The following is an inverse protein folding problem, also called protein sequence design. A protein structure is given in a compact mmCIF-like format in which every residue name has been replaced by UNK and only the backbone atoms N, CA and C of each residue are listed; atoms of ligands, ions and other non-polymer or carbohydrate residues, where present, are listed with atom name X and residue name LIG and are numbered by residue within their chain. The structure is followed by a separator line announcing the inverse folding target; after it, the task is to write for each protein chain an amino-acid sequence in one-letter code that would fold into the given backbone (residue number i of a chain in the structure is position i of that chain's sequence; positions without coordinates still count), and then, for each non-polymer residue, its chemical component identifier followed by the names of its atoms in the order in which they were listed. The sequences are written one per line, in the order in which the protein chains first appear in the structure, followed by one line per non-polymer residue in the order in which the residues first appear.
data_IF_850982845349
#
_entry.id   IF_850982845349
#
_cell.length_a   1.000
_cell.length_b   1.000
_cell.length_c   1.000
_cell.angle_alpha   90.00
_cell.angle_beta   90.00
_cell.angle_gamma   90.00
#
_symmetry.space_group_name_H-M   'P 1'
#
loop_
_entity.id
_entity.type
_entity.pdbx_description
1 polymer ?
#
# COMPACT_ATOMS: atom_id res chain seq x y z
N UNK A 1 -12.91 0.87 10.06
CA UNK A 1 -11.92 2.29 10.08
C UNK A 1 -10.94 1.53 9.41
N UNK A 2 -10.56 2.16 8.01
CA UNK A 2 -9.23 0.81 7.45
C UNK A 2 -8.17 2.01 7.75
N UNK A 3 -6.65 1.04 8.49
CA UNK A 3 -5.61 1.86 8.93
C UNK A 3 -4.49 1.77 7.37
N UNK A 4 -3.88 3.23 6.62
CA UNK A 4 -3.16 2.77 5.29
C UNK A 4 -2.46 3.77 6.05
N UNK A 5 -0.88 3.16 5.20
CA UNK A 5 0.33 3.68 5.23
C UNK A 5 0.67 3.67 4.00
N UNK A 6 1.18 5.31 3.76
CA UNK A 6 1.93 5.47 2.84
C UNK A 6 3.50 5.70 2.92
N UNK A 7 4.31 4.87 2.61
CA UNK A 7 5.59 4.77 2.16
C UNK A 7 6.43 5.39 1.32
N UNK A 8 6.49 6.74 1.11
CA UNK A 8 8.17 7.09 0.34
C UNK A 8 8.43 8.56 0.77
N UNK A 9 9.89 8.50 0.23
CA UNK A 9 11.01 9.37 0.52
C UNK A 9 10.62 10.65 0.33
N UNK A 10 9.88 10.85 -0.58
CA UNK A 10 9.88 12.24 -1.12
C UNK A 10 8.68 12.73 -0.59
N UNK A 11 9.07 14.11 0.34
CA UNK A 11 7.89 14.98 1.64
C UNK A 11 6.73 15.06 0.18
N UNK A 12 7.24 15.67 -0.68
CA UNK A 12 5.83 16.38 -1.29
C UNK A 12 5.15 15.05 -2.32
N UNK A 13 5.52 14.15 -2.71
CA UNK A 13 4.97 12.84 -3.15
C UNK A 13 4.21 12.31 -2.61
N UNK A 14 4.58 12.03 -1.38
CA UNK A 14 3.87 10.89 -0.13
C UNK A 14 2.94 11.76 0.28
N UNK A 15 3.09 13.05 0.53
CA UNK A 15 1.61 14.00 0.72
C UNK A 15 0.67 14.00 -0.76
N UNK A 16 1.24 14.14 -1.58
CA UNK A 16 0.20 13.71 -2.92
C UNK A 16 -0.72 12.41 -2.73
N UNK A 17 0.27 11.76 -2.29
CA UNK A 17 -0.14 10.07 -2.50
C UNK A 17 -1.28 9.57 -1.43
N UNK A 18 -0.84 10.46 -0.22
CA UNK A 18 -1.83 10.65 0.81
C UNK A 18 -3.00 10.94 0.80
N UNK A 19 -3.11 12.38 0.08
CA UNK A 19 -4.11 12.98 -0.60
C UNK A 19 -4.99 12.16 -1.62
N UNK A 20 -4.54 11.62 -2.47
CA UNK A 20 -4.88 10.15 -3.41
C UNK A 20 -5.87 9.61 -3.12
N UNK A 21 -4.78 8.73 -1.84
CA UNK A 21 -5.49 7.89 -1.30
C UNK A 21 -6.77 8.11 -0.83
N UNK A 22 -6.95 9.51 0.41
CA UNK A 22 -7.70 10.17 1.23
C UNK A 22 -9.23 9.86 0.48
N UNK A 23 -9.10 10.85 -0.85
CA UNK A 23 -10.50 11.02 -1.98
C UNK A 23 -10.53 10.05 -2.39
N UNK A 24 -9.95 8.76 -2.26
CA UNK A 24 -10.48 7.10 -2.86
C UNK A 24 -11.49 6.69 -1.60
N UNK A 25 -11.15 6.92 -0.32
CA UNK A 25 -11.27 6.45 0.50
C UNK A 25 -13.22 7.23 0.57
N UNK A 26 -13.15 8.26 0.65
CA UNK A 26 -14.00 9.46 0.83
C UNK A 26 -15.07 9.23 -0.35
N UNK A 27 -14.52 9.12 -1.86
CA UNK A 27 -15.43 8.97 -2.75
C UNK A 27 -16.22 7.56 -2.45
N UNK A 28 -15.91 6.44 -1.93
CA UNK A 28 -16.57 5.56 -1.26
C UNK A 28 -17.37 5.44 -0.73
N UNK A 29 -17.24 6.58 0.97
CA UNK A 29 -18.19 6.68 1.68
C UNK A 29 -17.46 5.80 3.03
N UNK A 30 -15.94 6.00 2.72
CA UNK A 30 -15.03 4.74 3.94
C UNK A 30 -14.35 5.59 4.77
N UNK A 31 -14.33 5.55 5.96
CA UNK A 31 -13.09 6.44 7.06
C UNK A 31 -11.86 5.35 6.92
N UNK A 32 -10.92 6.22 6.30
CA UNK A 32 -9.61 5.81 6.39
C UNK A 32 -9.10 6.97 7.29
N UNK A 33 -7.98 6.28 7.92
CA UNK A 33 -7.18 7.08 8.80
C UNK A 33 -5.64 6.73 8.09
N UNK A 34 -4.83 7.73 7.19
CA UNK A 34 -3.60 7.27 5.98
C UNK A 34 -2.04 8.22 7.31
N UNK A 35 -1.77 7.35 7.20
CA UNK A 35 -0.01 7.95 8.13
C UNK A 35 0.79 7.78 7.01
N UNK A 36 1.99 8.91 7.10
CA UNK A 36 3.18 8.91 6.35
C UNK A 36 4.27 7.84 6.85
N UNK A 37 5.01 7.60 6.16
CA UNK A 37 6.81 7.68 6.71
C UNK A 37 7.51 7.50 5.39
N UNK A 38 9.09 8.20 5.57
CA UNK A 38 9.62 8.12 4.55
C UNK A 38 10.44 6.75 4.39
N UNK A 39 10.58 5.79 4.92
CA UNK A 39 11.44 4.59 4.65
C UNK A 39 11.24 3.38 5.45
N UNK A 40 11.80 2.42 5.09
CA UNK A 40 11.04 0.74 6.02
C UNK A 40 11.47 1.05 7.50
N UNK A 41 12.41 1.91 8.15
CA UNK A 41 12.68 2.06 9.36
C UNK A 41 11.48 2.67 9.90
N UNK A 42 10.96 3.59 9.28
CA UNK A 42 9.89 4.48 10.03
C UNK A 42 8.68 3.35 10.17
N UNK A 43 8.64 2.75 8.43
CA UNK A 43 7.53 1.64 8.53
C UNK A 43 7.29 0.90 9.37
N UNK A 44 8.51 0.20 9.69
CA UNK A 44 8.73 -0.78 10.66
C UNK A 44 8.22 -0.65 12.45
N UNK A 45 8.89 0.65 12.18
CA UNK A 45 8.38 1.22 13.52
C UNK A 45 6.49 1.68 13.86
N UNK A 46 5.74 1.81 12.92
CA UNK A 46 4.88 1.75 12.70
C UNK A 46 3.95 0.58 13.09
N UNK A 47 4.34 -0.12 12.06
CA UNK A 47 3.72 -1.63 12.04
C UNK A 47 3.82 -2.46 12.75
N UNK A 48 4.84 -2.09 14.18
CA UNK A 48 5.22 -2.77 15.36
C UNK A 48 4.27 -2.66 16.33
N UNK A 49 3.76 -0.95 16.01
CA UNK A 49 3.01 -0.12 17.48
C UNK A 49 1.47 -0.39 16.95
N UNK A 50 1.00 -0.64 15.22
CA UNK A 50 -0.20 -0.93 14.97
C UNK A 50 0.00 -1.86 13.56
N UNK A 51 -1.30 -2.29 13.43
CA UNK A 51 -1.14 -3.63 12.33
C UNK A 51 -2.01 -2.22 11.17
N UNK A 52 -1.32 -2.35 10.14
CA UNK A 52 -2.09 -1.34 8.70
C UNK A 52 -2.62 -2.99 7.75
N UNK A 53 -4.46 -2.16 8.10
CA UNK A 53 -5.05 -2.61 6.90
C UNK A 53 -4.16 -2.88 5.17
N UNK A 54 -3.59 -1.35 4.82
CA UNK A 54 -3.21 -1.64 3.28
C UNK A 54 -1.90 -0.82 4.00
N UNK A 55 -0.45 -1.48 2.95
CA UNK A 55 0.41 -0.23 2.95
C UNK A 55 0.51 -0.30 1.16
N UNK A 56 0.96 1.00 1.21
CA UNK A 56 1.48 1.97 0.01
C UNK A 56 2.67 2.25 0.12
N UNK A 57 3.19 1.25 -0.59
CA UNK A 57 5.12 1.81 -1.31
C UNK A 57 5.14 2.30 -2.44
N UNK A 58 5.92 3.45 -2.63
CA UNK A 58 6.12 4.45 -3.81
C UNK A 58 7.43 4.96 -4.17
N UNK A 59 8.06 4.63 -3.35
CA UNK A 59 10.07 4.53 -3.27
C UNK A 59 10.08 4.18 -4.20
N UNK A 60 10.89 5.43 -5.10
CA UNK A 60 11.87 5.13 -6.36
C UNK A 60 12.88 4.00 -6.63
N UNK A 61 13.43 3.35 -7.15
CA UNK A 61 14.46 2.92 -7.50
C UNK A 61 14.44 1.00 -6.67
N UNK A 62 15.78 1.62 -5.76
CA UNK A 62 16.12 0.50 -5.14
C UNK A 62 15.96 0.50 -3.63
N UNK A 63 15.37 1.57 -3.20
CA UNK A 63 14.61 2.10 -2.29
C UNK A 63 13.44 1.23 -1.96
N UNK A 64 12.47 1.56 -3.45
CA UNK A 64 11.28 0.90 -3.14
C UNK A 64 11.67 -0.75 -2.73
N UNK A 65 12.12 -1.07 -3.72
CA UNK A 65 12.88 -2.31 -3.74
C UNK A 65 12.93 -3.36 -2.21
N UNK A 66 13.71 -2.06 -1.58
CA UNK A 66 14.47 -2.89 -0.19
C UNK A 66 12.89 -2.91 0.92
N UNK A 67 12.25 -1.65 0.33
CA UNK A 67 10.67 -1.55 1.30
C UNK A 67 10.42 -2.99 1.31
N UNK A 68 9.85 -2.91 -0.44
CA UNK A 68 9.06 -4.37 -0.10
C UNK A 68 9.58 -5.52 0.31
N UNK A 69 10.95 -5.68 0.23
CA UNK A 69 10.91 -6.87 0.68
C UNK A 69 11.18 -7.38 2.38
N UNK A 70 11.37 -5.91 2.54
CA UNK A 70 11.41 -6.16 4.30
C UNK A 70 9.80 -6.27 4.74
N UNK A 71 9.42 -4.85 4.14
CA UNK A 71 7.65 -4.90 4.77
C UNK A 71 6.50 -6.39 4.31
N UNK A 72 7.25 -7.18 3.42
CA UNK A 72 6.39 -8.52 3.18
C UNK A 72 6.45 -9.64 4.35
N UNK A 73 7.28 -9.15 5.23
CA UNK A 73 7.35 -10.15 6.48
C UNK A 73 6.50 -9.72 6.97
N UNK A 74 6.16 -8.33 7.03
CA UNK A 74 4.91 -7.59 8.60
C UNK A 74 3.67 -7.56 7.53
N UNK A 75 3.45 -7.52 6.47
CA UNK A 75 1.74 -7.63 5.83
C UNK A 75 2.28 -7.78 4.34
N UNK A 76 1.01 -8.89 3.78
CA UNK A 76 1.03 -9.06 2.46
C UNK A 76 -0.06 -8.00 2.06
N UNK A 77 -0.64 -7.42 2.45
CA UNK A 77 -1.56 -5.90 1.74
C UNK A 77 -1.03 -4.77 1.24
N UNK A 78 -0.27 -4.85 0.12
CA UNK A 78 0.91 -4.07 -0.31
C UNK A 78 0.39 -3.54 -1.50
N UNK A 79 0.36 -2.75 -1.77
CA UNK A 79 0.20 -1.76 -3.05
C UNK A 79 1.89 -1.12 -3.77
N UNK A 80 2.51 -1.23 -4.31
CA UNK A 80 3.65 -0.82 -5.17
C UNK A 80 3.66 -0.57 -6.22
N UNK A 81 4.06 0.64 -6.30
CA UNK A 81 4.39 1.76 -7.34
C UNK A 81 5.57 1.59 -7.14
N UNK A 82 6.51 1.75 -8.29
CA UNK A 82 7.77 2.12 -8.87
C UNK A 82 7.96 2.79 -10.02
N UNK A 83 9.05 3.96 -10.19
CA UNK A 83 9.44 4.42 -11.61
C UNK A 83 10.22 3.74 -12.11
N UNK A 84 10.79 2.74 -12.16
CA UNK A 84 11.11 1.34 -12.82
C UNK A 84 10.36 -0.11 -12.99
N UNK A 85 10.65 -0.79 -13.70
CA UNK A 85 9.90 -2.11 -13.93
C UNK A 85 10.39 -3.49 -13.64
N UNK A 86 9.04 -3.42 -12.08
CA UNK A 86 9.84 -4.66 -11.24
C UNK A 86 8.26 -5.49 -11.08
N UNK A 87 8.31 -5.24 -12.38
CA UNK A 87 6.64 -6.25 -12.75
C UNK A 87 6.83 -8.09 -12.48
N UNK A 88 8.04 -8.33 -12.46
CA UNK A 88 8.96 -9.60 -12.46
C UNK A 88 8.97 -9.86 -10.71
N UNK A 89 9.77 -8.87 -10.29
CA UNK A 89 9.91 -9.41 -8.97
C UNK A 89 8.55 -8.84 -8.10
N UNK A 90 7.65 -8.02 -8.78
CA UNK A 90 6.58 -8.00 -8.21
C UNK A 90 5.52 -9.37 -7.93
N UNK A 91 5.41 -10.06 -8.91
CA UNK A 91 5.28 -11.43 -9.14
C UNK A 91 5.30 -12.32 -8.12
N UNK A 92 7.00 -12.55 -7.94
CA UNK A 92 7.64 -13.66 -7.25
C UNK A 92 7.43 -13.09 -5.97
N UNK A 93 7.23 -11.92 -5.63
CA UNK A 93 6.93 -11.57 -4.40
C UNK A 93 5.68 -11.96 -3.98
N UNK A 94 5.08 -12.21 -4.61
CA UNK A 94 3.08 -12.07 -4.45
C UNK A 94 2.86 -10.88 -4.39
N UNK A 95 2.97 -9.58 -4.62
CA UNK A 95 2.43 -8.57 -4.19
C UNK A 95 1.16 -8.28 -5.02
N UNK A 96 0.15 -8.45 -4.32
CA UNK A 96 -1.54 -7.82 -4.77
C UNK A 96 -1.10 -7.14 -5.63
N UNK A 97 -0.71 -5.74 -5.74
CA UNK A 97 -1.10 -5.01 -6.68
C UNK A 97 0.99 -4.07 -7.13
N UNK A 98 1.34 -3.87 -8.62
CA UNK A 98 1.71 -3.52 -8.64
C UNK A 98 1.51 -2.48 -9.94
N UNK A 99 1.96 -1.39 -9.96
CA UNK A 99 1.97 -0.49 -11.02
C UNK A 99 3.39 0.57 -10.85
N UNK A 100 3.79 1.00 -12.43
CA UNK A 100 4.28 1.98 -12.67
C UNK A 100 4.13 3.20 -12.08
N UNK A 101 5.22 4.23 -11.57
CA UNK A 101 4.39 5.65 -11.80
C UNK A 101 4.82 6.55 -13.21
N UNK A 102 4.05 7.82 -12.97
CA UNK A 102 3.85 8.69 -12.32
C UNK A 102 2.05 7.58 -12.01
N UNK A 103 1.68 8.17 -10.60
CA UNK A 103 0.63 7.29 -10.23
C UNK A 103 -0.64 8.58 -10.05
N UNK A 104 -1.53 8.01 -11.46
CA UNK A 104 -2.63 8.74 -11.67
C UNK A 104 -3.73 8.43 -10.49
N UNK A 105 -4.82 9.46 -10.38
CA UNK A 105 -5.81 9.24 -9.24
C UNK A 105 -6.62 7.77 -9.67
N UNK A 106 -6.80 7.73 -10.75
CA UNK A 106 -7.12 6.30 -11.72
C UNK A 106 -5.95 5.00 -11.12
N UNK A 107 -4.86 5.37 -11.13
CA UNK A 107 -4.24 4.42 -10.34
C UNK A 107 -4.51 3.69 -9.26
N UNK A 108 -4.38 4.69 -8.10
CA UNK A 108 -4.79 4.66 -7.15
C UNK A 108 -6.32 3.80 -6.47
N UNK A 109 -7.10 4.88 -7.68
CA UNK A 109 -8.52 4.06 -7.17
C UNK A 109 -8.31 2.53 -6.99
N UNK A 110 -7.79 2.00 -8.58
CA UNK A 110 -7.79 0.77 -8.90
C UNK A 110 -6.93 0.12 -8.30
N UNK A 111 -5.87 0.21 -7.59
CA UNK A 111 -5.05 0.10 -6.60
C UNK A 111 -6.23 -0.71 -5.48
N UNK A 112 -6.80 0.39 -4.62
CA UNK A 112 -6.94 0.40 -3.78
C UNK A 112 -8.42 -0.50 -3.21
N UNK A 113 -9.40 -0.33 -4.56
CA UNK A 113 -10.67 -1.05 -4.73
C UNK A 113 -10.66 -2.64 -4.90
N UNK A 114 -8.73 -3.31 -5.80
CA UNK A 114 -9.03 -3.91 -5.81
C UNK A 114 -8.15 -4.79 -4.61
N UNK A 115 -7.39 -4.03 -4.24
CA UNK A 115 -6.79 -4.25 -2.56
C UNK A 115 -8.12 -4.85 -1.71
N UNK A 116 -8.77 -3.90 -1.42
CA UNK A 116 -9.98 -3.58 -0.34
C UNK A 116 -10.98 -4.87 -0.92
N UNK A 117 -10.89 -4.87 -1.93
CA UNK A 117 -11.87 -6.61 -2.39
C UNK A 117 -11.13 -7.90 -2.02
N UNK A 118 -9.82 -7.68 -2.71
CA UNK A 118 -9.07 -9.05 -1.77
C UNK A 118 -9.45 -9.55 -0.29
N UNK A 119 -9.10 -8.46 0.67
CA UNK A 119 -9.35 -7.70 2.06
C UNK A 119 -10.44 -8.54 2.98
N UNK A 120 -11.39 -8.22 1.89
CA UNK A 120 -12.76 -8.06 2.68
C UNK A 120 -13.72 -9.74 1.70
N UNK A 121 -12.79 -10.50 0.92
CA UNK A 121 -13.03 -11.67 0.34
C UNK A 121 -12.33 -13.08 1.25
N UNK A 122 -11.02 -12.40 1.54
CA UNK A 122 -10.52 -13.42 2.41
C UNK A 122 -11.24 -13.09 4.14
N UNK A 123 -11.29 -12.04 4.63
CA UNK A 123 -12.23 -12.14 5.86
C UNK A 123 -13.58 -13.10 5.76
N UNK A 124 -13.90 -13.08 5.18
CA UNK A 124 -15.26 -13.98 4.66
C UNK A 124 -15.50 -15.39 4.24
N UNK A 125 -13.99 -15.67 3.81
CA UNK A 125 -13.64 -16.96 3.94
C UNK A 125 -13.21 -17.92 5.56
N UNK A 126 -12.51 -16.97 5.96
CA UNK A 126 -11.61 -17.50 7.49
C UNK A 126 -13.40 -17.34 8.33
N UNK A 127 -14.11 -16.49 8.23
CA UNK A 127 -15.37 -16.80 8.76
C UNK A 127 -16.20 -18.25 8.84
N UNK A 128 -16.22 -18.52 7.27
CA UNK A 128 -16.85 -19.63 7.14
C UNK A 128 -16.16 -21.25 7.63
N UNK A 129 -14.95 -20.95 7.71
CA UNK A 129 -14.28 -22.06 7.84
C UNK A 129 -13.87 -22.37 9.52
N UNK A 130 -14.77 -21.75 10.89
CA UNK A 130 -14.93 -21.12 12.10
C UNK A 130 -16.55 -22.01 11.90
#
# INVERSE_FOLDING_TARGET
MWNTIVCDGNAAERDLLMESARHCFEGKNIKAHITGCADWQELESIVTHAFPDIVIIAQDGVDGLNTITSARLLSRKIIWFSDLDFGLQAYRLCVPFFCRKPVSEQKMEQALSRLMELITENRKIEEKEQ
#
